data_IF_981445534041
#
_entry.id   IF_981445534041
#
_cell.length_a   1.000
_cell.length_b   1.000
_cell.length_c   1.000
_cell.angle_alpha   90.00
_cell.angle_beta   90.00
_cell.angle_gamma   90.00
#
_symmetry.space_group_name_H-M   'P 1'
#
loop_
_entity.id
_entity.type
_entity.pdbx_description
1 polymer ?
#
# COMPACT_ATOMS: atom_id res chain seq x y z
N UNK A 1 -18.62 -0.79 -10.71
CA UNK A 1 -18.04 -1.04 -10.53
C UNK A 1 -16.29 -0.27 -11.24
N UNK A 2 -16.75 0.13 -12.58
CA UNK A 2 -15.65 1.41 -12.74
C UNK A 2 -15.67 2.34 -11.51
N UNK A 3 -16.27 3.40 -11.37
CA UNK A 3 -15.53 3.91 -10.64
C UNK A 3 -15.05 3.78 -9.24
N UNK A 4 -15.25 2.12 -8.92
CA UNK A 4 -14.63 1.45 -7.94
C UNK A 4 -13.41 0.99 -7.86
N UNK A 5 -12.90 0.20 -9.43
CA UNK A 5 -11.93 0.51 -9.86
C UNK A 5 -10.93 1.26 -10.24
N UNK A 6 -11.67 2.89 -10.45
CA UNK A 6 -10.96 3.99 -10.32
C UNK A 6 -10.06 4.50 -9.44
N UNK A 7 -11.05 4.33 -8.33
CA UNK A 7 -10.48 4.57 -6.37
C UNK A 7 -9.31 3.76 -6.32
N UNK A 8 -9.79 2.27 -6.82
CA UNK A 8 -8.75 1.52 -6.76
C UNK A 8 -7.33 1.66 -7.08
N UNK A 9 -7.31 1.76 -8.03
CA UNK A 9 -5.87 2.47 -9.07
C UNK A 9 -5.52 3.67 -8.67
N UNK A 10 -6.15 4.57 -7.67
CA UNK A 10 -5.46 5.98 -7.44
C UNK A 10 -4.43 5.39 -6.37
N UNK A 11 -4.91 4.23 -5.41
CA UNK A 11 -4.06 4.61 -4.14
C UNK A 11 -2.69 3.80 -4.49
N UNK A 12 -1.86 2.83 -5.79
CA UNK A 12 -0.92 3.34 -5.99
C UNK A 12 0.05 3.72 -6.83
N UNK A 13 -1.19 4.45 -7.62
CA UNK A 13 -1.04 6.03 -8.18
C UNK A 13 -0.36 6.98 -7.62
N UNK A 14 -0.91 7.07 -5.91
CA UNK A 14 -0.56 8.24 -5.18
C UNK A 14 0.79 7.68 -4.94
N UNK A 15 0.99 6.37 -4.32
CA UNK A 15 2.39 6.24 -3.77
C UNK A 15 3.38 6.14 -4.75
N UNK A 16 3.01 5.95 -6.15
CA UNK A 16 4.11 6.28 -6.96
C UNK A 16 4.33 7.47 -7.34
N UNK A 17 3.74 8.21 -7.05
CA UNK A 17 3.91 10.09 -7.30
C UNK A 17 4.88 10.30 -6.37
N UNK A 18 4.25 10.43 -4.99
CA UNK A 18 4.77 10.21 -3.25
C UNK A 18 6.65 9.83 -4.00
N UNK A 19 6.59 8.97 -4.38
CA UNK A 19 8.30 8.21 -4.25
C UNK A 19 9.03 8.88 -5.08
N UNK A 20 8.44 8.61 -6.65
CA UNK A 20 9.01 9.17 -7.74
C UNK A 20 9.27 10.56 -7.88
N UNK A 21 8.36 11.26 -7.26
CA UNK A 21 7.69 13.37 -7.57
C UNK A 21 7.17 13.27 -8.50
N UNK A 22 6.54 12.76 -9.49
CA UNK A 22 5.91 12.83 -10.82
C UNK A 22 4.33 12.84 -10.54
N UNK A 23 4.08 13.67 -11.47
CA UNK A 23 2.69 14.53 -11.43
C UNK A 23 1.52 13.10 -11.28
N UNK A 24 0.47 13.21 -10.68
CA UNK A 24 -0.20 12.09 -10.15
C UNK A 24 -1.14 11.39 -11.25
N UNK A 25 -1.43 12.44 -12.25
CA UNK A 25 -1.74 12.34 -13.17
C UNK A 25 -0.79 11.09 -13.98
N UNK A 26 0.18 11.41 -14.40
CA UNK A 26 0.79 10.76 -14.95
C UNK A 26 1.12 9.41 -14.52
N UNK A 27 0.98 9.58 -13.10
CA UNK A 27 1.59 8.17 -12.05
C UNK A 27 0.18 7.37 -13.11
N UNK A 28 -0.77 7.56 -12.65
CA UNK A 28 -2.39 6.74 -13.03
C UNK A 28 -1.85 6.49 -14.47
N UNK A 29 -2.10 7.21 -15.27
CA UNK A 29 -2.07 6.93 -16.38
C UNK A 29 -0.79 5.61 -16.91
N UNK A 30 0.43 5.74 -16.12
CA UNK A 30 1.49 4.80 -16.01
C UNK A 30 1.34 3.66 -15.69
N UNK A 31 0.41 3.31 -14.23
CA UNK A 31 -0.25 2.34 -13.83
C UNK A 31 -1.41 1.50 -14.26
N UNK A 32 -2.22 2.91 -15.03
CA UNK A 32 -3.09 1.67 -16.20
C UNK A 32 -2.67 1.13 -17.40
N UNK A 33 -1.50 1.55 -17.71
CA UNK A 33 -1.09 1.27 -19.46
C UNK A 33 -0.35 -0.36 -18.59
N UNK A 34 0.21 -0.34 -17.79
CA UNK A 34 0.98 -1.26 -17.01
C UNK A 34 0.33 -2.32 -16.61
N UNK A 35 -0.96 -2.02 -16.10
CA UNK A 35 -1.68 -2.88 -15.78
C UNK A 35 -3.03 -3.39 -16.50
N UNK A 36 -2.85 -2.55 -17.96
CA UNK A 36 -3.75 -3.28 -18.78
C UNK A 36 -2.66 -4.64 -19.66
N UNK A 37 -1.53 -4.10 -19.96
CA UNK A 37 -0.44 -4.62 -20.83
C UNK A 37 -0.09 -6.07 -20.01
N UNK A 38 0.00 -6.40 -19.24
CA UNK A 38 0.32 -7.51 -18.51
C UNK A 38 -1.00 -8.12 -18.41
N UNK A 39 -2.16 -7.48 -17.98
CA UNK A 39 -3.40 -8.60 -17.97
C UNK A 39 -3.97 -8.95 -19.51
N UNK A 40 -3.58 -7.74 -20.24
CA UNK A 40 -3.81 -8.36 -21.46
C UNK A 40 -2.93 -9.66 -22.07
N UNK A 41 -1.90 -9.48 -22.26
CA UNK A 41 -0.83 -10.57 -22.45
C UNK A 41 -1.41 -12.12 -21.68
N UNK A 42 -1.27 -11.46 -20.78
CA UNK A 42 -1.38 -13.10 -19.84
C UNK A 42 -2.31 -13.62 -19.07
N UNK A 43 -3.67 -12.99 -20.12
CA UNK A 43 -4.55 -13.77 -19.14
C UNK A 43 -5.02 -13.94 -17.75
N UNK A 44 -5.95 -15.26 -17.35
CA UNK A 44 -6.06 -15.22 -16.13
C UNK A 44 -5.39 -15.30 -15.01
N UNK A 45 -4.01 -16.37 -15.66
CA UNK A 45 -3.40 -16.51 -15.42
C UNK A 45 -1.52 -15.52 -14.88
N UNK A 46 -1.44 -14.95 -15.50
CA UNK A 46 -0.77 -14.35 -15.01
C UNK A 46 -1.63 -13.17 -13.66
N UNK A 47 -2.45 -12.91 -14.26
CA UNK A 47 -2.96 -11.78 -12.89
C UNK A 47 -3.39 -12.69 -11.34
N UNK A 48 -3.55 -14.13 -11.50
CA UNK A 48 -3.51 -14.37 -10.15
C UNK A 48 -1.82 -14.55 -9.69
N UNK A 49 -0.95 -14.67 -10.69
CA UNK A 49 0.65 -14.84 -10.54
C UNK A 49 1.04 -13.62 -9.08
N UNK A 50 0.55 -12.23 -10.59
CA UNK A 50 0.65 -10.60 -10.14
C UNK A 50 0.18 -10.58 -8.52
N UNK A 51 -1.43 -10.81 -8.49
CA UNK A 51 -2.31 -10.84 -7.32
C UNK A 51 -1.80 -11.64 -5.39
N UNK A 52 -0.68 -13.02 -5.89
CA UNK A 52 0.02 -13.29 -5.21
C UNK A 52 1.61 -12.44 -4.71
N UNK A 53 2.04 -12.11 -5.58
CA UNK A 53 3.07 -11.37 -5.33
C UNK A 53 2.74 -10.07 -4.88
N UNK A 54 1.62 -9.51 -4.79
CA UNK A 54 0.92 -8.12 -4.35
C UNK A 54 0.54 -8.62 -2.98
N UNK A 55 -0.10 -9.51 -2.81
CA UNK A 55 -0.52 -9.84 -1.46
C UNK A 55 0.99 -10.07 -0.39
N UNK A 56 2.19 -10.94 -0.76
CA UNK A 56 3.25 -11.00 -0.47
C UNK A 56 3.78 -9.36 -0.05
N UNK A 57 4.29 -8.51 -1.10
CA UNK A 57 4.62 -7.25 -0.90
C UNK A 57 3.86 -6.17 0.06
N UNK A 58 2.71 -6.39 0.29
CA UNK A 58 2.09 -5.71 1.00
C UNK A 58 2.13 -6.26 2.43
N UNK A 59 2.02 -7.66 2.60
CA UNK A 59 2.86 -8.44 3.54
C UNK A 59 3.72 -7.68 4.28
N UNK A 60 4.91 -8.27 3.76
CA UNK A 60 6.47 -7.77 3.98
C UNK A 60 6.28 -6.05 4.25
N UNK A 61 6.07 -5.14 3.53
CA UNK A 61 5.51 -3.82 3.34
C UNK A 61 4.67 -3.35 5.19
N UNK A 62 4.16 -3.85 5.38
CA UNK A 62 3.20 -3.68 6.89
C UNK A 62 3.92 -4.80 7.76
N UNK A 63 5.00 -5.65 7.29
CA UNK A 63 6.01 -6.12 8.87
C UNK A 63 6.63 -4.98 9.14
N UNK A 64 7.79 -4.68 8.10
CA UNK A 64 8.56 -3.53 7.94
C UNK A 64 8.08 -2.55 8.29
N UNK A 65 6.87 -1.51 7.93
CA UNK A 65 6.24 -0.48 8.48
C UNK A 65 6.00 -0.65 10.59
N UNK A 66 5.37 -1.99 10.55
CA UNK A 66 5.48 -1.94 12.07
C UNK A 66 6.78 -2.12 12.64
N UNK A 67 8.09 -3.06 12.51
CA UNK A 67 9.06 -3.07 12.53
C UNK A 67 9.59 -1.71 12.94
N UNK A 68 9.72 -1.16 11.91
CA UNK A 68 10.45 0.84 11.60
C UNK A 68 9.83 1.76 12.74
N UNK A 69 8.53 1.55 12.76
CA UNK A 69 7.50 1.93 13.81
C UNK A 69 7.70 1.77 15.77
N UNK A 70 7.79 1.11 15.64
CA UNK A 70 7.57 0.63 16.88
C UNK A 70 9.38 0.25 17.39
N UNK A 71 10.28 -0.18 17.02
CA UNK A 71 11.83 -0.69 17.16
C UNK A 71 12.35 0.61 17.25
N UNK A 72 12.50 1.12 16.15
CA UNK A 72 13.70 2.25 15.39
C UNK A 72 12.82 3.41 16.09
N UNK A 73 11.89 3.78 15.90
CA UNK A 73 11.05 5.18 15.73
C UNK A 73 10.93 5.58 16.99
N UNK A 74 10.20 4.79 17.96
CA UNK A 74 9.71 4.81 19.73
C UNK A 74 10.50 3.48 20.60
N UNK A 75 11.40 2.86 19.87
CA UNK A 75 12.20 2.26 20.81
C UNK A 75 11.64 0.66 21.77
N UNK A 76 10.71 0.59 20.80
CA UNK A 76 9.97 -0.67 21.87
C UNK A 76 8.08 -0.52 21.67
N UNK A 77 7.76 -1.89 21.89
CA UNK A 77 6.04 -1.80 21.97
C UNK A 77 5.48 -1.34 23.25
N UNK A 78 6.05 -1.57 24.30
CA UNK A 78 5.66 -0.39 25.43
C UNK A 78 5.54 0.80 25.29
N UNK A 79 6.07 2.02 24.70
CA UNK A 79 6.04 3.24 24.32
C UNK A 79 5.09 3.23 23.04
N UNK A 80 4.60 2.67 22.38
CA UNK A 80 3.73 2.78 21.35
C UNK A 80 2.31 2.80 22.05
N UNK A 81 1.80 1.64 22.61
CA UNK A 81 0.58 1.59 23.75
C UNK A 81 0.55 2.89 24.94
N UNK A 82 1.96 3.36 25.49
CA UNK A 82 1.83 4.37 26.26
C UNK A 82 1.20 5.99 25.30
N UNK A 83 1.55 6.06 23.96
CA UNK A 83 1.42 7.21 22.99
C UNK A 83 0.24 6.90 22.65
N UNK A 84 -0.62 5.65 22.04
CA UNK A 84 -1.83 5.58 22.07
C UNK A 84 -2.69 5.28 23.37
N UNK A 85 -2.55 5.35 24.55
CA UNK A 85 -2.80 6.01 25.82
C UNK A 85 -3.17 7.59 25.87
N UNK A 86 -2.13 7.96 26.00
CA UNK A 86 -2.13 9.02 25.85
C UNK A 86 -2.85 10.13 24.88
N UNK A 87 -2.57 9.53 23.46
CA UNK A 87 -3.10 10.16 22.28
C UNK A 87 -4.45 10.03 22.29
N UNK A 88 -5.43 9.01 23.40
CA UNK A 88 -6.97 8.81 23.45
C UNK A 88 -7.04 8.07 22.44
N UNK A 89 -6.53 6.97 22.23
CA UNK A 89 -6.74 6.26 20.53
C UNK A 89 -6.88 4.56 21.04
N UNK A 90 -6.97 4.64 22.64
CA UNK A 90 -7.40 3.69 22.81
C UNK A 90 -8.23 3.37 24.03
N UNK A 91 -9.82 2.97 23.54
CA UNK A 91 -11.09 2.99 24.13
C UNK A 91 -10.84 1.53 24.83
N UNK A 92 -11.25 1.23 26.33
CA UNK A 92 -11.15 0.01 26.98
C UNK A 92 -12.89 -0.31 27.32
N UNK A 93 -13.59 0.39 26.81
CA UNK A 93 -14.92 -0.01 27.05
C UNK A 93 -15.43 -1.06 26.29
#
# INVERSE_FOLDING_TARGET
MLIYMAIVLYAPALALSQTTGLNIWLSVVSIGVICTFYSSVGGMKAVIWTDVLQALVILVGLLASIIQGCLITLGGFKRVFSIAYEGGRIEFD
#
